data_IF_817087281306
#
_entry.id   IF_817087281306
#
_cell.length_a   1.000
_cell.length_b   1.000
_cell.length_c   1.000
_cell.angle_alpha   90.00
_cell.angle_beta   90.00
_cell.angle_gamma   90.00
#
_symmetry.space_group_name_H-M   'P 1'
#
loop_
_entity.id
_entity.type
_entity.pdbx_description
1 polymer ?
#
# COMPACT_ATOMS: atom_id res chain seq x y z
N UNK A 1 -2.63 15.33 9.11
CA UNK A 1 -1.79 14.15 8.80
C UNK A 1 -3.07 12.56 9.24
N UNK A 2 -3.20 11.84 8.04
CA UNK A 2 -3.73 11.05 8.60
C UNK A 2 -3.38 9.86 8.42
N UNK A 3 -4.05 9.01 9.36
CA UNK A 3 -3.32 7.68 9.79
C UNK A 3 -4.30 6.79 9.63
N UNK A 4 -3.37 5.25 9.23
CA UNK A 4 -4.97 4.53 8.48
C UNK A 4 -4.26 3.16 8.56
N UNK A 5 -4.89 2.34 9.82
CA UNK A 5 -4.44 1.40 9.97
C UNK A 5 -4.89 0.17 8.83
N UNK A 6 -4.09 -0.82 7.91
CA UNK A 6 -4.71 -1.26 6.48
C UNK A 6 -4.12 -3.10 7.32
N UNK A 7 -5.28 -4.07 7.44
CA UNK A 7 -5.01 -5.49 7.62
C UNK A 7 -4.86 -5.81 6.26
N UNK A 8 -3.78 -6.71 5.92
CA UNK A 8 -3.76 -7.88 4.74
C UNK A 8 -3.15 -9.11 5.45
N UNK A 9 -3.77 -10.03 4.74
CA UNK A 9 -3.45 -11.51 5.06
C UNK A 9 -2.18 -11.92 3.93
N UNK A 10 -1.64 -11.17 3.68
CA UNK A 10 -0.13 -11.89 3.06
C UNK A 10 1.13 -11.56 4.25
N UNK A 11 1.85 -12.45 3.74
CA UNK A 11 2.35 -12.94 5.46
C UNK A 11 3.66 -11.72 4.60
N UNK A 12 4.81 -10.77 5.75
CA UNK A 12 5.95 -10.05 4.84
C UNK A 12 7.02 -10.13 4.24
N UNK A 13 7.32 -11.61 3.74
CA UNK A 13 7.65 -12.16 2.77
C UNK A 13 8.46 -11.71 1.54
N UNK A 14 9.44 -11.59 0.60
CA UNK A 14 9.59 -10.84 -0.34
C UNK A 14 8.51 -9.91 -1.30
N UNK A 15 8.32 -9.00 -0.70
CA UNK A 15 7.17 -8.37 -0.88
C UNK A 15 5.92 -8.26 -1.09
N UNK A 16 5.06 -9.43 -0.55
CA UNK A 16 3.80 -10.05 -0.85
C UNK A 16 3.01 -9.24 -0.21
N UNK A 17 3.35 -8.73 1.14
CA UNK A 17 2.70 -7.68 1.93
C UNK A 17 2.36 -6.26 1.20
N UNK A 18 3.39 -5.92 0.32
CA UNK A 18 3.40 -4.43 0.01
C UNK A 18 2.60 -4.46 -1.66
N UNK A 19 2.48 -5.47 -2.24
CA UNK A 19 2.13 -6.19 -3.09
C UNK A 19 -0.08 -6.26 -2.70
N UNK A 20 -0.36 -6.90 -2.22
CA UNK A 20 -1.31 -6.62 -0.71
C UNK A 20 -1.92 -5.63 -0.43
N UNK A 21 -1.26 -4.67 0.37
CA UNK A 21 -1.57 -3.13 0.53
C UNK A 21 -1.74 -2.25 -1.06
N UNK A 22 -0.87 -2.79 -1.55
CA UNK A 22 -1.28 -1.46 -3.26
C UNK A 22 -2.21 -2.31 -3.87
N UNK A 23 -2.90 -3.53 -3.52
CA UNK A 23 -4.03 -3.74 -4.73
C UNK A 23 -5.24 -3.42 -3.55
N UNK A 24 -5.25 -3.32 -2.69
CA UNK A 24 -6.35 -3.39 -1.60
C UNK A 24 -6.34 -1.65 -1.87
N UNK A 25 -5.19 -0.65 -1.96
CA UNK A 25 -5.76 0.67 -1.90
C UNK A 25 -6.41 0.68 -3.33
N UNK A 26 -5.39 0.24 -4.40
CA UNK A 26 -5.98 0.84 -5.55
C UNK A 26 -7.39 0.31 -5.94
N UNK A 27 -7.87 -0.42 -4.99
CA UNK A 27 -9.66 -1.05 -5.18
C UNK A 27 -10.35 -0.22 -4.59
N UNK A 28 -9.82 0.34 -3.13
CA UNK A 28 -10.75 1.18 -2.20
C UNK A 28 -11.06 2.46 -2.77
N UNK A 29 -9.28 2.97 -3.63
CA UNK A 29 -9.85 4.40 -4.28
C UNK A 29 -10.26 4.20 -5.79
N UNK A 30 -10.43 3.28 -6.39
CA UNK A 30 -10.23 3.46 -7.94
C UNK A 30 -9.82 3.33 -8.67
N UNK A 31 -8.36 3.50 -8.44
CA UNK A 31 -6.81 3.74 -9.28
C UNK A 31 -6.10 2.77 -9.71
N UNK A 32 -5.32 3.14 -10.54
CA UNK A 32 -4.55 1.78 -10.98
C UNK A 32 -3.81 1.38 -9.68
N UNK A 33 -3.35 -0.15 -9.98
CA UNK A 33 -2.24 -0.26 -8.88
C UNK A 33 -0.81 0.41 -9.15
N UNK A 34 -0.37 0.75 -10.69
CA UNK A 34 0.32 1.55 -10.57
C UNK A 34 1.17 2.90 -10.18
N UNK A 35 -0.25 3.53 -9.50
CA UNK A 35 -0.29 5.00 -9.22
C UNK A 35 -0.22 4.78 -7.39
N UNK A 36 -0.41 3.64 -7.07
CA UNK A 36 0.02 3.50 -5.82
C UNK A 36 1.31 2.93 -5.30
N UNK A 37 1.79 4.04 -4.80
CA UNK A 37 3.52 4.30 -4.75
C UNK A 37 4.17 4.43 -3.17
N UNK A 38 4.88 3.42 -3.02
CA UNK A 38 5.40 2.93 -1.51
C UNK A 38 6.66 3.83 -1.20
N UNK A 39 6.47 5.01 -0.82
CA UNK A 39 7.41 6.19 -0.48
C UNK A 39 8.30 6.01 0.16
N UNK A 40 7.66 5.40 1.39
CA UNK A 40 8.95 5.04 2.47
C UNK A 40 8.42 3.84 3.11
N UNK A 41 9.24 3.12 4.02
CA UNK A 41 8.70 2.00 4.90
C UNK A 41 8.56 0.61 4.14
N UNK A 42 9.41 0.33 3.19
CA UNK A 42 9.21 -0.97 2.00
C UNK A 42 9.57 -1.95 3.47
N UNK A 43 10.30 -1.83 3.99
CA UNK A 43 10.73 -3.07 5.21
C UNK A 43 10.43 -2.44 6.49
N UNK A 44 9.13 -1.39 6.79
CA UNK A 44 8.41 -1.24 8.11
C UNK A 44 7.10 -1.34 7.86
N UNK A 45 6.89 -1.70 9.39
CA UNK A 45 5.55 -1.71 9.27
C UNK A 45 4.55 -0.38 9.27
N UNK A 46 5.07 0.42 9.69
CA UNK A 46 4.74 2.06 9.41
C UNK A 46 4.94 2.47 7.84
N UNK A 47 4.18 2.48 6.58
CA UNK A 47 5.09 2.88 5.41
C UNK A 47 3.88 4.40 4.99
N UNK A 48 4.57 5.14 4.27
CA UNK A 48 4.17 6.09 3.75
C UNK A 48 3.65 5.75 2.54
N UNK A 49 2.57 6.07 1.89
CA UNK A 49 2.07 5.55 0.73
C UNK A 49 1.39 7.03 -0.19
N UNK A 50 1.68 6.96 -1.08
CA UNK A 50 0.98 8.11 -2.45
C UNK A 50 0.44 7.23 -3.14
N UNK A 51 -1.09 8.06 -3.79
CA UNK A 51 -1.77 7.22 -4.41
C UNK A 51 -2.00 8.97 -5.20
N UNK A 52 -1.81 8.14 -6.53
CA UNK A 52 -1.73 9.50 -7.78
C UNK A 52 -2.59 9.25 -8.54
N UNK A 53 -3.88 9.32 -8.24
CA UNK A 53 -5.20 9.22 -9.40
C UNK A 53 -5.69 10.40 -9.62
N UNK A 54 -6.16 10.01 -10.95
CA UNK A 54 -6.64 11.59 -11.61
C UNK A 54 -8.11 11.37 -11.50
#
# INVERSE_FOLDING_TARGET
EGKTRVYVNAAPDKGKANKAVIALLAEEYGVRKKDVIIVKGKTSRKKLIEIVGR
#
